data_IF_877556540711
#
_entry.id   IF_877556540711
#
_cell.length_a   1.000
_cell.length_b   1.000
_cell.length_c   1.000
_cell.angle_alpha   90.00
_cell.angle_beta   90.00
_cell.angle_gamma   90.00
#
_symmetry.space_group_name_H-M   'P 1'
#
loop_
_entity.id
_entity.type
_entity.pdbx_description
1 polymer ?
#
# COMPACT_ATOMS: atom_id res chain seq x y z
N UNK A 1 9.65 -2.48 -2.07
CA UNK A 1 10.84 -2.05 -1.15
C UNK A 1 9.96 -1.07 0.28
N UNK A 2 10.66 -0.62 1.30
CA UNK A 2 9.57 0.25 2.36
C UNK A 2 9.20 -0.30 3.17
N UNK A 3 8.20 -1.76 2.55
CA UNK A 3 6.70 -2.55 3.16
C UNK A 3 7.56 -4.15 2.90
N UNK A 4 6.93 -5.06 3.36
CA UNK A 4 6.76 -6.31 2.93
C UNK A 4 5.03 -6.60 2.23
N UNK A 5 4.92 -7.34 0.96
CA UNK A 5 3.82 -7.61 0.52
C UNK A 5 2.90 -8.71 1.00
N UNK A 6 1.78 -8.83 0.97
CA UNK A 6 0.51 -10.02 0.76
C UNK A 6 -0.43 -9.63 0.11
N UNK A 7 -0.97 -10.86 -1.17
CA UNK A 7 -2.11 -10.61 -2.05
C UNK A 7 -2.63 -11.73 -2.26
N UNK A 8 -4.20 -11.63 -1.99
CA UNK A 8 -4.80 -12.23 -2.49
C UNK A 8 -5.79 -11.71 -3.46
N UNK A 9 -6.05 -12.02 -4.62
CA UNK A 9 -6.66 -12.05 -5.93
C UNK A 9 -6.24 -10.46 -6.32
N UNK A 10 -6.97 -9.58 -6.16
CA UNK A 10 -6.63 -8.69 -6.70
C UNK A 10 -6.51 -7.33 -5.34
N UNK A 11 -6.37 -8.13 -4.20
CA UNK A 11 -6.27 -7.10 -2.81
C UNK A 11 -4.66 -7.10 -2.43
N UNK A 12 -3.93 -6.53 -2.41
CA UNK A 12 -2.53 -6.30 -2.12
C UNK A 12 -2.63 -5.58 -0.44
N UNK A 13 -2.30 -5.83 0.38
CA UNK A 13 -1.96 -5.83 1.36
C UNK A 13 -0.48 -5.29 1.66
N UNK A 14 -0.01 -4.11 2.14
CA UNK A 14 1.45 -3.74 2.28
C UNK A 14 1.62 -3.42 3.91
N UNK A 15 2.58 -4.18 4.28
CA UNK A 15 2.80 -4.10 5.82
C UNK A 15 4.20 -3.28 5.75
N UNK A 16 4.26 -2.19 6.37
CA UNK A 16 5.26 -1.29 6.58
C UNK A 16 6.72 -1.92 7.38
N UNK A 17 7.26 -1.64 6.79
CA UNK A 17 9.04 -1.70 7.43
C UNK A 17 9.17 -1.27 8.72
N UNK A 18 10.36 -2.34 9.56
CA UNK A 18 10.06 -1.62 11.17
C UNK A 18 10.87 -0.43 11.67
N UNK A 19 11.30 0.03 10.06
CA UNK A 19 11.99 1.70 10.47
C UNK A 19 11.30 2.90 10.02
N UNK A 20 10.02 2.43 9.35
CA UNK A 20 8.74 3.51 8.56
C UNK A 20 7.46 2.91 9.49
N UNK A 21 6.92 1.99 10.26
CA UNK A 21 6.15 1.86 10.84
C UNK A 21 5.17 2.78 11.47
N UNK A 22 6.33 3.39 12.21
CA UNK A 22 5.39 5.06 13.06
C UNK A 22 5.33 6.21 11.96
N UNK A 23 3.93 6.86 11.40
CA UNK A 23 4.07 8.11 11.18
C UNK A 23 3.20 8.71 11.85
N UNK A 24 3.51 10.00 12.10
CA UNK A 24 3.49 10.86 13.35
C UNK A 24 1.75 11.77 12.53
N UNK A 25 0.76 12.41 13.19
CA UNK A 25 -0.48 12.84 12.74
C UNK A 25 0.14 13.80 11.22
N UNK A 26 -0.42 14.37 10.00
CA UNK A 26 -0.30 15.06 9.03
C UNK A 26 1.04 14.80 8.47
N UNK A 27 2.12 13.31 9.19
CA UNK A 27 3.33 12.77 8.14
C UNK A 27 2.90 11.93 7.28
N UNK A 28 4.30 11.51 6.63
CA UNK A 28 3.67 11.05 5.37
C UNK A 28 4.99 9.33 5.43
N UNK A 29 4.17 8.62 4.62
CA UNK A 29 5.22 7.08 4.89
C UNK A 29 4.63 7.10 3.44
N UNK A 30 5.94 6.18 2.71
CA UNK A 30 6.23 5.84 1.12
C UNK A 30 6.60 4.78 0.98
N UNK A 31 6.21 3.83 0.30
CA UNK A 31 6.82 2.74 -0.36
C UNK A 31 6.64 2.27 -1.74
N UNK A 32 7.42 1.49 -2.39
CA UNK A 32 6.99 0.58 -3.72
C UNK A 32 6.84 -0.78 -3.81
N UNK A 33 6.26 -1.53 -4.96
CA UNK A 33 6.07 -2.82 -5.56
C UNK A 33 6.54 -2.69 -6.73
N UNK A 34 7.36 -3.46 -7.23
CA UNK A 34 7.03 -4.33 -8.69
C UNK A 34 6.04 -4.91 -8.78
N UNK A 35 5.17 -4.81 -9.92
CA UNK A 35 4.38 -5.98 -10.53
C UNK A 35 4.04 -6.30 -11.82
N UNK A 36 3.55 -7.79 -12.12
CA UNK A 36 3.33 -7.51 -13.33
C UNK A 36 1.93 -7.35 -14.36
N UNK A 37 1.76 -7.15 -14.91
CA UNK A 37 0.15 -7.15 -15.73
C UNK A 37 -0.21 -7.87 -17.03
N UNK A 38 -1.53 -8.28 -17.30
CA UNK A 38 -1.98 -8.76 -18.70
C UNK A 38 -2.88 -8.14 -19.15
N UNK A 39 -2.95 -7.44 -20.24
CA UNK A 39 -4.07 -6.43 -20.61
C UNK A 39 -4.26 -5.20 -19.99
N UNK A 40 -5.04 -4.23 -18.97
CA UNK A 40 -5.29 -3.12 -18.34
C UNK A 40 -4.74 -3.17 -16.94
N UNK A 41 -3.98 -1.44 -16.90
CA UNK A 41 -3.24 -1.82 -15.62
C UNK A 41 -4.04 -0.49 -14.65
N UNK A 42 -5.45 -0.46 -14.67
CA UNK A 42 -5.94 0.82 -13.98
C UNK A 42 -5.24 0.94 -12.48
N UNK A 43 -5.27 2.60 -12.07
CA UNK A 43 -5.01 2.57 -10.79
C UNK A 43 -5.83 2.31 -9.78
N UNK A 44 -4.99 1.80 -8.33
CA UNK A 44 -6.33 1.54 -7.12
C UNK A 44 -7.30 2.22 -7.03
N UNK A 45 -8.33 2.20 -6.38
CA UNK A 45 -9.72 3.17 -6.04
C UNK A 45 -9.43 3.47 -4.44
N UNK A 46 -9.29 2.31 -3.94
CA UNK A 46 -9.51 1.93 -2.67
C UNK A 46 -8.45 1.33 -1.77
N UNK A 47 -7.92 2.40 -0.66
CA UNK A 47 -7.03 2.25 0.13
C UNK A 47 -7.81 2.73 1.66
N UNK A 48 -6.97 1.53 2.28
CA UNK A 48 -7.32 1.50 3.69
C UNK A 48 -5.75 1.63 4.46
N UNK A 49 -5.75 2.65 5.27
CA UNK A 49 -4.65 2.22 6.31
C UNK A 49 -4.97 1.97 7.83
N UNK A 50 -4.50 1.15 8.00
CA UNK A 50 -4.88 0.03 9.39
C UNK A 50 -6.32 0.07 9.54
N UNK A 51 -7.34 -0.19 8.53
CA UNK A 51 -8.60 -0.55 8.61
C UNK A 51 -9.30 0.91 8.02
N UNK A 52 -8.83 2.09 8.33
CA UNK A 52 -9.51 3.11 8.25
C UNK A 52 -9.08 3.49 6.38
N UNK A 53 -10.63 4.15 5.65
CA UNK A 53 -10.36 4.36 4.64
C UNK A 53 -9.66 5.67 4.62
N UNK A 54 -8.57 5.72 3.35
CA UNK A 54 -8.02 7.37 2.81
C UNK A 54 -8.78 7.68 1.82
N UNK A 55 -8.80 8.79 2.01
CA UNK A 55 -9.15 9.97 0.95
C UNK A 55 -8.11 10.09 -0.22
N UNK A 56 -8.12 9.81 -1.69
CA UNK A 56 -7.82 9.87 -2.74
C UNK A 56 -7.54 11.34 -3.02
#
# INVERSE_FOLDING_TARGET
>A
WDASFAQDGARVTATAADYNRSVAADGTVSFGFLASWQGSNKEPVDFTLNGSPCTT
#
